data_IF_216199467103
#
_entry.id   IF_216199467103
#
_cell.length_a   1.000
_cell.length_b   1.000
_cell.length_c   1.000
_cell.angle_alpha   90.00
_cell.angle_beta   90.00
_cell.angle_gamma   90.00
#
_symmetry.space_group_name_H-M   'P 1'
#
loop_
_entity.id
_entity.type
_entity.pdbx_description
1 polymer ?
#
# COMPACT_ATOMS: atom_id res chain seq x y z
N UNK A 1 16.27 -43.96 18.21
CA UNK A 1 17.36 -43.11 17.27
C UNK A 1 17.13 -41.75 17.57
N UNK A 2 18.66 -41.15 18.41
CA UNK A 2 19.08 -39.84 18.61
C UNK A 2 19.50 -39.56 17.63
N UNK A 3 18.71 -37.65 17.01
CA UNK A 3 18.70 -36.71 15.98
C UNK A 3 19.87 -35.62 17.13
N UNK A 4 20.84 -35.02 16.36
CA UNK A 4 22.17 -34.12 17.18
C UNK A 4 21.83 -33.02 15.99
N UNK A 5 20.90 -32.12 16.57
CA UNK A 5 20.80 -30.35 16.18
C UNK A 5 22.78 -30.22 16.53
N UNK A 6 22.90 -29.80 15.17
CA UNK A 6 24.29 -28.87 15.17
C UNK A 6 23.82 -27.30 14.79
N UNK A 7 24.08 -26.67 15.92
CA UNK A 7 23.61 -25.41 15.36
C UNK A 7 25.38 -25.04 14.77
N UNK A 8 25.72 -24.35 13.67
CA UNK A 8 26.55 -23.37 12.97
C UNK A 8 26.37 -22.00 13.05
N UNK A 9 27.12 -21.32 14.62
CA UNK A 9 27.01 -19.92 14.13
C UNK A 9 28.41 -19.38 13.60
N UNK A 10 28.20 -18.91 12.81
CA UNK A 10 29.17 -17.81 12.22
C UNK A 10 28.99 -16.06 11.74
N UNK A 11 29.67 -15.69 12.94
CA UNK A 11 29.86 -14.28 12.91
C UNK A 11 31.00 -13.38 12.48
N UNK A 12 30.73 -13.04 11.02
CA UNK A 12 31.82 -11.92 10.80
C UNK A 12 31.11 -10.42 11.13
N UNK A 13 31.96 -10.13 11.86
CA UNK A 13 32.21 -8.71 11.76
C UNK A 13 32.97 -7.64 11.31
N UNK A 14 31.83 -7.00 10.31
CA UNK A 14 32.96 -5.68 9.88
C UNK A 14 32.66 -4.60 10.45
N UNK A 15 33.77 -3.79 10.92
CA UNK A 15 33.82 -2.12 11.51
C UNK A 15 34.21 -1.68 10.11
N UNK A 16 33.03 -0.49 10.32
CA UNK A 16 33.35 0.54 8.88
C UNK A 16 33.60 1.95 9.76
N UNK A 17 34.20 2.12 9.51
CA UNK A 17 34.85 3.37 9.88
C UNK A 17 34.48 4.49 9.00
N UNK A 18 33.42 5.58 9.63
CA UNK A 18 33.32 6.67 9.00
C UNK A 18 34.63 7.82 9.07
N UNK A 19 34.20 8.59 7.98
CA UNK A 19 35.18 9.80 8.08
C UNK A 19 34.39 10.56 7.70
N UNK A 20 33.98 11.73 8.72
CA UNK A 20 33.44 13.16 8.07
C UNK A 20 33.68 14.03 7.90
N UNK A 21 33.95 14.97 6.75
CA UNK A 21 34.42 15.87 6.38
C UNK A 21 33.43 16.98 5.29
N UNK A 22 32.44 17.42 6.90
CA UNK A 22 31.51 18.65 6.23
C UNK A 22 32.14 20.01 6.66
N UNK A 23 32.50 20.43 5.02
CA UNK A 23 33.04 21.94 5.04
C UNK A 23 31.28 22.91 5.22
N UNK A 24 31.13 23.88 5.56
CA UNK A 24 30.28 24.91 5.36
C UNK A 24 30.51 25.80 4.22
N UNK A 25 29.22 26.37 4.07
CA UNK A 25 29.20 27.26 2.85
C UNK A 25 27.84 27.61 3.25
N UNK A 26 27.62 29.06 3.84
CA UNK A 26 26.87 30.09 4.17
C UNK A 26 27.01 30.93 2.50
N UNK A 27 25.55 31.44 2.65
CA UNK A 27 25.12 32.87 2.11
C UNK A 27 23.85 32.64 1.56
N UNK A 28 22.75 33.13 2.24
CA UNK A 28 22.33 34.61 1.77
C UNK A 28 22.04 35.39 0.96
N UNK A 29 20.77 36.13 1.10
CA UNK A 29 20.45 37.54 0.86
C UNK A 29 19.33 37.23 -0.37
N UNK A 30 18.24 36.85 -0.29
CA UNK A 30 17.10 37.77 -0.83
C UNK A 30 17.56 38.79 -1.78
N UNK A 31 16.58 38.71 -2.59
CA UNK A 31 15.89 40.81 -3.30
C UNK A 31 14.19 40.10 -3.76
N UNK A 32 13.50 41.04 -3.52
CA UNK A 32 12.23 41.12 -4.21
C UNK A 32 12.69 41.68 -5.70
N UNK A 33 11.72 41.01 -6.74
CA UNK A 33 11.47 41.96 -7.68
C UNK A 33 10.01 41.93 -8.47
N UNK A 34 9.34 43.34 -7.79
CA UNK A 34 7.98 43.61 -8.64
C UNK A 34 8.02 43.00 -10.05
N UNK A 35 6.66 42.34 -10.47
CA UNK A 35 6.31 42.07 -11.71
C UNK A 35 4.50 42.77 -11.60
N UNK A 36 4.72 43.56 -12.59
CA UNK A 36 3.92 44.19 -13.51
C UNK A 36 2.47 43.27 -13.82
N UNK A 37 1.39 43.68 -13.34
CA UNK A 37 -0.12 43.22 -13.95
C UNK A 37 -0.22 43.34 -15.25
N UNK A 38 -0.09 42.10 -16.15
CA UNK A 38 -0.47 42.42 -17.47
C UNK A 38 -1.66 40.79 -17.88
N UNK A 39 -2.59 41.49 -17.89
CA UNK A 39 -3.88 40.51 -18.25
C UNK A 39 -3.45 39.65 -19.30
N UNK A 40 -3.10 38.30 -19.50
CA UNK A 40 -3.33 37.37 -19.98
C UNK A 40 -4.16 36.43 -19.74
N UNK A 41 -5.15 36.06 -20.70
CA UNK A 41 -6.07 35.28 -20.84
C UNK A 41 -5.63 33.83 -20.91
N UNK A 42 -4.80 32.95 -20.46
CA UNK A 42 -4.99 31.47 -20.54
C UNK A 42 -5.50 30.97 -19.40
N UNK A 43 -6.25 30.35 -20.29
CA UNK A 43 -7.40 29.10 -19.43
C UNK A 43 -6.38 28.40 -18.54
N UNK A 44 -5.68 28.42 -17.67
CA UNK A 44 -5.05 27.34 -16.32
C UNK A 44 -6.12 26.67 -16.00
N UNK A 45 -5.96 25.79 -16.67
CA UNK A 45 -6.65 24.28 -16.49
C UNK A 45 -5.80 23.86 -14.74
N UNK A 46 -6.52 24.64 -13.93
CA UNK A 46 -6.17 24.48 -12.27
C UNK A 46 -6.30 23.13 -12.06
N UNK A 47 -4.93 22.20 -12.04
CA UNK A 47 -4.52 21.02 -11.15
C UNK A 47 -6.02 20.85 -10.53
N UNK A 48 -6.49 19.46 -11.50
CA UNK A 48 -6.83 18.72 -10.41
C UNK A 48 -6.13 17.94 -10.24
N UNK A 49 -6.27 18.81 -8.03
CA UNK A 49 -6.16 18.09 -6.80
C UNK A 49 -6.80 17.37 -6.59
N UNK A 50 -6.07 15.87 -7.75
CA UNK A 50 -6.92 14.72 -7.29
C UNK A 50 -6.42 13.72 -6.32
N UNK A 51 -5.93 14.74 -4.84
CA UNK A 51 -5.43 14.47 -3.53
C UNK A 51 -6.55 14.30 -3.12
N UNK A 52 -7.89 13.60 -3.33
CA UNK A 52 -8.48 12.92 -2.58
C UNK A 52 -8.04 11.38 -2.12
N UNK A 53 -6.56 11.69 -1.67
CA UNK A 53 -6.38 11.01 -0.86
C UNK A 53 -7.42 10.29 -0.17
N UNK A 54 -7.98 9.11 -0.54
CA UNK A 54 -9.02 8.06 0.25
C UNK A 54 -8.21 7.47 1.69
N UNK A 55 -8.77 8.73 2.64
CA UNK A 55 -7.91 8.68 3.89
C UNK A 55 -8.02 6.80 4.43
N UNK A 56 -6.82 6.40 3.94
CA UNK A 56 -7.16 5.12 4.55
C UNK A 56 -7.51 5.34 5.79
N UNK A 57 -7.93 5.68 6.85
CA UNK A 57 -7.77 5.91 8.00
C UNK A 57 -9.35 5.04 8.66
N UNK A 58 -9.03 4.24 9.32
CA UNK A 58 -9.82 3.18 10.45
C UNK A 58 -10.52 3.72 11.19
N UNK A 59 -9.97 4.73 11.77
CA UNK A 59 -10.62 5.76 12.88
C UNK A 59 -10.18 5.50 13.92
N UNK A 60 -10.72 5.49 15.75
CA UNK A 60 -10.51 4.96 16.54
C UNK A 60 -9.77 3.64 17.30
N UNK A 61 -8.91 3.60 17.77
CA UNK A 61 -8.82 2.35 18.93
C UNK A 61 -9.39 1.76 19.52
N UNK A 62 -10.51 1.32 19.34
CA UNK A 62 -12.02 0.91 19.76
C UNK A 62 -11.96 -0.45 19.32
N UNK A 63 -13.40 -1.00 20.42
CA UNK A 63 -13.39 -2.43 20.29
C UNK A 63 -13.75 -3.11 18.62
N UNK A 64 -13.72 -2.19 18.52
CA UNK A 64 -14.50 -2.69 16.67
C UNK A 64 -13.30 -2.29 15.62
N UNK A 65 -12.39 -1.51 16.06
CA UNK A 65 -10.76 -1.59 15.02
C UNK A 65 -11.02 -2.55 14.14
N UNK A 66 -10.00 -3.96 15.08
CA UNK A 66 -10.06 -4.74 14.26
C UNK A 66 -11.04 -5.82 13.38
N UNK A 67 -12.42 -5.58 13.67
CA UNK A 67 -13.36 -5.66 12.75
C UNK A 67 -13.40 -4.30 11.20
N UNK A 68 -13.10 -3.18 11.44
CA UNK A 68 -12.85 -2.66 10.36
C UNK A 68 -11.85 -2.87 9.45
N UNK A 69 -10.51 -2.99 10.59
CA UNK A 69 -9.37 -3.19 9.45
C UNK A 69 -9.15 -4.91 8.89
N UNK A 70 -10.00 -5.50 9.39
CA UNK A 70 -10.27 -6.91 8.63
C UNK A 70 -11.23 -6.42 7.08
N UNK A 71 -12.46 -5.98 7.52
CA UNK A 71 -13.17 -5.80 6.56
C UNK A 71 -12.77 -4.80 5.26
N UNK A 72 -11.68 -3.94 5.74
CA UNK A 72 -11.06 -2.51 4.98
C UNK A 72 -10.29 -3.55 3.92
N UNK A 73 -8.77 -4.46 4.80
CA UNK A 73 -7.30 -5.12 3.81
C UNK A 73 -8.16 -5.98 3.40
N UNK A 74 -9.39 -6.94 3.38
CA UNK A 74 -10.27 -7.75 2.73
C UNK A 74 -10.43 -7.54 1.60
N UNK A 75 -10.82 -6.48 1.23
CA UNK A 75 -11.42 -5.27 0.22
C UNK A 75 -10.03 -4.78 -0.52
N UNK A 76 -9.22 -3.99 0.06
CA UNK A 76 -8.04 -3.69 -0.65
C UNK A 76 -6.85 -5.22 -0.76
N UNK A 77 -7.13 -6.09 -0.56
CA UNK A 77 -6.53 -7.01 -1.33
C UNK A 77 -7.39 -7.67 -2.15
N UNK A 78 -8.78 -7.95 -1.96
CA UNK A 78 -9.21 -8.18 -3.44
C UNK A 78 -9.03 -7.55 -4.18
N UNK A 79 -8.72 -5.98 -4.50
CA UNK A 79 -8.44 -4.82 -5.73
C UNK A 79 -6.78 -5.31 -5.97
N UNK A 80 -5.80 -5.75 -5.72
CA UNK A 80 -4.59 -6.00 -5.70
C UNK A 80 -4.95 -7.50 -6.55
N UNK A 81 -5.06 -8.50 -5.68
CA UNK A 81 -5.34 -9.82 -6.63
C UNK A 81 -6.08 -9.56 -8.06
N UNK A 82 -7.29 -9.00 -8.04
CA UNK A 82 -7.57 -8.65 -9.22
C UNK A 82 -6.74 -8.03 -10.76
N UNK A 83 -6.20 -6.50 -9.81
CA UNK A 83 -5.39 -6.37 -10.74
C UNK A 83 -4.06 -7.11 -11.32
N UNK A 84 -3.66 -7.72 -10.35
CA UNK A 84 -2.39 -8.91 -10.44
C UNK A 84 -2.84 -10.10 -11.59
N UNK A 85 -4.12 -10.69 -11.85
CA UNK A 85 -4.03 -11.71 -12.15
C UNK A 85 -4.66 -11.06 -13.96
N UNK A 86 -5.43 -9.67 -13.96
CA UNK A 86 -5.16 -8.48 -15.10
C UNK A 86 -3.75 -8.63 -15.71
N UNK A 87 -2.27 -8.10 -14.70
CA UNK A 87 -1.27 -8.38 -15.70
C UNK A 87 -0.92 -9.92 -15.88
N UNK A 88 -0.89 -10.54 -14.93
CA UNK A 88 -0.50 -11.68 -15.15
C UNK A 88 -0.99 -12.50 -16.69
N UNK A 89 -2.60 -12.27 -17.33
CA UNK A 89 -2.73 -12.71 -18.53
C UNK A 89 -2.68 -11.65 -19.45
N UNK A 90 -2.61 -10.38 -18.99
CA UNK A 90 -1.70 -9.29 -20.11
C UNK A 90 -0.19 -8.93 -20.59
N UNK A 91 0.92 -8.83 -19.16
CA UNK A 91 1.92 -8.33 -19.78
C UNK A 91 2.76 -9.37 -20.21
N UNK A 92 3.87 -8.79 -21.18
CA UNK A 92 4.80 -9.36 -21.86
C UNK A 92 5.74 -9.80 -21.38
N UNK A 93 5.90 -9.29 -20.09
CA UNK A 93 8.03 -9.48 -19.28
C UNK A 93 7.12 -10.51 -17.95
N UNK A 94 8.17 -11.58 -18.01
CA UNK A 94 8.19 -12.32 -17.02
C UNK A 94 8.52 -11.88 -15.45
N UNK A 95 8.80 -10.36 -15.35
CA UNK A 95 9.70 -9.96 -13.92
C UNK A 95 7.90 -9.20 -13.90
N UNK A 96 7.04 -8.95 -14.55
CA UNK A 96 5.08 -8.42 -13.93
C UNK A 96 4.79 -9.67 -13.61
N UNK A 97 5.04 -10.92 -14.36
CA UNK A 97 4.09 -12.00 -14.24
C UNK A 97 4.19 -12.66 -13.18
N UNK A 98 5.89 -12.56 -12.60
CA UNK A 98 6.47 -13.21 -11.31
C UNK A 98 5.61 -12.97 -10.24
N UNK A 99 5.81 -11.18 -10.46
CA UNK A 99 5.54 -10.49 -9.33
C UNK A 99 3.59 -10.67 -8.92
N UNK A 100 2.94 -10.26 -10.01
CA UNK A 100 1.42 -10.93 -10.45
C UNK A 100 1.42 -11.81 -9.36
N UNK A 101 2.26 -13.18 -9.63
CA UNK A 101 1.76 -14.35 -9.07
C UNK A 101 2.09 -14.33 -7.44
N UNK A 102 3.12 -13.79 -6.93
CA UNK A 102 3.81 -13.47 -5.47
C UNK A 102 2.21 -12.99 -5.10
N UNK A 103 1.74 -11.70 -5.52
CA UNK A 103 0.74 -10.94 -4.83
C UNK A 103 -0.53 -11.58 -4.85
N UNK A 104 -1.00 -12.62 -6.06
CA UNK A 104 -2.01 -13.71 -5.58
C UNK A 104 -1.99 -14.55 -5.12
N UNK A 105 -0.78 -14.98 -4.67
CA UNK A 105 -0.82 -16.26 -3.77
C UNK A 105 -0.33 -15.32 -2.33
N UNK A 106 0.11 -14.39 -1.94
CA UNK A 106 -0.06 -13.96 -0.73
C UNK A 106 -0.99 -13.35 -0.35
N UNK A 107 -1.82 -12.56 -1.04
CA UNK A 107 -3.04 -12.16 -0.76
C UNK A 107 -4.15 -12.81 -0.54
N UNK A 108 -4.12 -13.66 -1.58
CA UNK A 108 -5.21 -14.84 -1.17
C UNK A 108 -5.12 -15.77 0.35
N UNK A 109 -4.00 -16.16 0.62
CA UNK A 109 -3.80 -16.84 2.00
C UNK A 109 -4.10 -15.46 3.12
N UNK A 110 -4.00 -14.15 2.90
CA UNK A 110 -4.18 -13.46 3.80
C UNK A 110 -5.33 -13.20 3.84
N UNK A 111 -6.28 -12.68 2.94
CA UNK A 111 -7.76 -12.65 2.70
C UNK A 111 -8.66 -13.75 3.05
N UNK A 112 -8.11 -15.41 3.07
CA UNK A 112 -8.60 -16.57 3.85
C UNK A 112 -8.51 -15.97 5.09
N UNK A 113 -7.18 -16.20 5.65
CA UNK A 113 -6.77 -15.77 7.15
C UNK A 113 -7.86 -15.05 7.85
N UNK A 114 -7.98 -13.52 7.04
CA UNK A 114 -8.85 -12.55 8.18
C UNK A 114 -10.56 -13.10 7.61
N UNK A 115 -10.70 -13.40 6.72
CA UNK A 115 -12.25 -14.07 6.30
C UNK A 115 -12.73 -15.47 7.35
N UNK A 116 -11.87 -16.10 7.82
CA UNK A 116 -12.06 -16.94 8.96
C UNK A 116 -11.32 -16.18 10.35
N UNK A 117 -10.55 -15.08 10.44
CA UNK A 117 -10.69 -14.13 11.83
C UNK A 117 -11.90 -13.60 11.77
N UNK A 118 -12.86 -13.02 11.09
CA UNK A 118 -13.63 -12.22 10.60
C UNK A 118 -14.86 -13.04 11.39
N UNK A 119 -14.88 -14.78 10.99
CA UNK A 119 -16.27 -14.92 10.85
C UNK A 119 -16.01 -15.88 12.28
N UNK A 120 -14.76 -16.09 13.40
CA UNK A 120 -14.28 -16.75 14.33
C UNK A 120 -14.80 -15.77 15.71
N UNK A 121 -14.18 -14.65 15.30
CA UNK A 121 -13.97 -13.32 16.48
C UNK A 121 -15.62 -12.41 16.46
N UNK A 122 -16.10 -12.47 14.92
CA UNK A 122 -17.00 -11.33 14.60
C UNK A 122 -18.32 -11.87 14.47
N UNK A 123 -18.38 -13.54 14.74
CA UNK A 123 -20.03 -14.18 14.76
C UNK A 123 -20.93 -13.80 14.41
N UNK A 124 -21.22 -12.52 15.17
CA UNK A 124 -22.73 -11.86 15.72
C UNK A 124 -22.69 -10.74 14.22
N UNK A 125 -21.27 -10.36 13.73
CA UNK A 125 -21.53 -9.16 12.89
C UNK A 125 -22.52 -9.30 11.57
N UNK A 126 -22.67 -8.49 11.20
CA UNK A 126 -23.50 -8.64 9.88
C UNK A 126 -22.52 -9.06 8.55
N UNK A 127 -22.93 -9.68 7.16
CA UNK A 127 -22.15 -10.16 6.58
C UNK A 127 -21.98 -8.76 5.49
N UNK A 128 -22.34 -7.69 5.62
CA UNK A 128 -21.89 -6.36 5.27
C UNK A 128 -20.52 -6.15 5.85
N UNK A 129 -19.10 -5.37 5.07
CA UNK A 129 -18.26 -5.01 5.67
C UNK A 129 -18.34 -3.61 5.87
N UNK A 130 -18.19 -3.31 7.17
CA UNK A 130 -17.98 -1.87 7.94
C UNK A 130 -16.38 -0.93 7.97
N UNK A 131 -16.76 0.71 7.93
CA UNK A 131 -15.94 1.36 8.12
C UNK A 131 -16.36 2.37 9.23
N UNK A 132 -15.59 3.15 9.53
CA UNK A 132 -15.72 4.33 10.54
C UNK A 132 -16.27 5.44 9.88
N UNK A 133 -17.04 6.05 10.09
CA UNK A 133 -17.25 7.40 9.61
C UNK A 133 -17.41 8.59 10.32
N UNK A 134 -16.46 9.22 10.31
CA UNK A 134 -15.29 10.07 10.93
C UNK A 134 -16.34 11.26 11.59
N UNK A 135 -16.88 12.19 10.40
CA UNK A 135 -18.14 13.02 11.01
C UNK A 135 -19.24 12.83 11.85
N UNK A 136 -19.62 11.37 11.00
CA UNK A 136 -20.78 10.54 12.21
C UNK A 136 -20.46 10.29 13.68
N UNK A 137 -19.11 9.98 13.67
CA UNK A 137 -18.72 9.27 15.35
C UNK A 137 -19.36 7.87 15.42
N UNK A 138 -19.46 7.15 14.08
CA UNK A 138 -20.21 5.50 13.99
C UNK A 138 -19.58 4.48 13.05
N UNK A 139 -20.05 3.16 13.38
CA UNK A 139 -19.43 2.37 11.85
C UNK A 139 -20.97 2.67 11.36
N UNK A 140 -20.56 2.13 10.11
CA UNK A 140 -21.74 2.03 9.08
C UNK A 140 -21.06 1.02 8.00
N UNK A 141 -21.94 0.09 7.08
CA UNK A 141 -22.00 -0.37 5.96
C UNK A 141 -21.15 0.05 5.16
N UNK A 142 -20.53 -0.31 4.69
CA UNK A 142 -19.78 0.53 2.85
C UNK A 142 -20.81 0.20 2.16
N UNK A 143 -20.76 1.36 1.50
CA UNK A 143 -21.77 1.42 0.12
C UNK A 143 -21.05 0.60 -1.17
N UNK A 144 -21.39 0.32 -1.87
CA UNK A 144 -20.57 -0.45 -3.15
C UNK A 144 -19.36 0.80 -3.94
N UNK A 145 -19.64 1.94 -3.79
CA UNK A 145 -18.91 2.61 -4.60
C UNK A 145 -17.62 3.04 -3.19
N UNK A 146 -17.66 3.04 -2.14
CA UNK A 146 -16.95 3.25 -0.84
C UNK A 146 -16.15 1.71 -0.93
N UNK A 147 -16.48 0.16 -1.52
CA UNK A 147 -16.04 -0.80 -1.57
C UNK A 147 -15.43 -0.84 -2.93
N UNK A 148 -15.64 -0.37 -3.66
CA UNK A 148 -14.86 -0.28 -5.73
C UNK A 148 -13.34 0.98 -4.51
N UNK A 149 -13.71 1.77 -3.87
CA UNK A 149 -12.51 2.66 -3.95
C UNK A 149 -12.01 2.06 -2.96
N UNK A 150 -12.32 1.06 -1.71
CA UNK A 150 -11.29 0.32 -1.25
C UNK A 150 -10.37 -0.61 -2.19
N UNK A 151 -10.87 -1.11 -2.70
CA UNK A 151 -10.07 -2.48 -3.54
C UNK A 151 -9.19 -1.07 -5.08
N UNK A 152 -9.32 0.03 -4.50
CA UNK A 152 -8.82 0.84 -5.92
C UNK A 152 -9.00 0.44 -7.59
N UNK A 153 -10.14 0.06 -7.46
CA UNK A 153 -10.52 -0.41 -8.83
C UNK A 153 -10.11 0.33 -10.18
N UNK A 154 -9.60 0.16 -10.64
CA UNK A 154 -8.73 0.67 -11.76
C UNK A 154 -8.86 0.21 -12.67
N UNK A 155 -9.08 0.79 -14.27
CA UNK A 155 -9.24 -0.20 -15.57
C UNK A 155 -7.24 0.00 -16.40
N UNK A 156 -7.17 -0.64 -15.93
CA UNK A 156 -5.58 -0.77 -16.77
C UNK A 156 -5.16 -0.71 -18.24
N UNK A 157 -6.37 -0.45 -18.69
CA UNK A 157 -6.50 -0.35 -20.30
C UNK A 157 -6.38 -1.38 -21.46
N UNK A 158 -5.64 -1.73 -22.60
CA UNK A 158 -5.16 -2.50 -23.39
C UNK A 158 -4.20 -2.73 -23.34
N UNK A 159 -3.44 -4.48 -23.66
CA UNK A 159 -2.16 -4.77 -23.70
C UNK A 159 -1.71 -4.12 -24.62
N UNK A 160 -0.73 -3.17 -24.41
CA UNK A 160 0.21 -2.24 -25.42
C UNK A 160 1.33 -2.17 -24.28
N UNK A 161 2.25 -1.22 -25.14
CA UNK A 161 3.40 -1.37 -24.91
C UNK A 161 3.53 -0.63 -23.39
N UNK A 162 2.76 0.28 -22.85
CA UNK A 162 2.73 1.17 -21.54
C UNK A 162 1.58 0.40 -20.56
N UNK A 163 1.12 -0.89 -20.74
CA UNK A 163 0.25 -1.60 -20.26
C UNK A 163 1.00 -2.29 -18.32
N UNK A 164 2.06 -2.22 -18.70
CA UNK A 164 3.30 -3.00 -17.17
C UNK A 164 3.46 -1.39 -16.77
N UNK A 165 3.68 -0.16 -17.44
CA UNK A 165 3.28 1.08 -16.54
C UNK A 165 2.33 1.43 -15.63
N UNK A 166 1.50 1.21 -16.53
CA UNK A 166 0.14 1.48 -15.61
C UNK A 166 -0.09 0.62 -14.70
N UNK A 167 -0.11 -1.00 -14.69
CA UNK A 167 -0.04 -1.72 -13.77
C UNK A 167 0.93 -1.06 -12.32
N UNK A 168 2.21 -0.61 -13.00
CA UNK A 168 3.35 -0.08 -11.88
C UNK A 168 2.37 0.91 -10.95
N UNK A 169 2.16 1.99 -11.77
CA UNK A 169 2.12 2.90 -11.63
C UNK A 169 0.14 2.96 -10.80
N UNK A 170 -0.38 1.74 -10.74
CA UNK A 170 -2.09 2.02 -9.78
C UNK A 170 -0.95 0.82 -8.80
N UNK A 171 -0.13 0.14 -8.81
CA UNK A 171 -0.12 -1.09 -7.74
C UNK A 171 0.82 -0.49 -6.40
N UNK A 172 1.72 0.92 -7.06
CA UNK A 172 2.40 1.29 -5.87
C UNK A 172 2.03 2.13 -4.92
N UNK A 173 0.50 3.24 -4.98
CA UNK A 173 -0.65 3.53 -4.62
C UNK A 173 -1.03 2.60 -4.06
N UNK A 174 -1.36 1.93 -4.43
CA UNK A 174 -2.54 0.81 -3.89
C UNK A 174 -1.72 -0.06 -2.39
N UNK A 175 -0.33 -0.31 -2.79
CA UNK A 175 0.24 -0.68 -1.85
C UNK A 175 0.70 0.02 -0.62
N UNK A 176 0.91 0.97 -1.26
CA UNK A 176 1.03 2.42 -0.34
C UNK A 176 -0.21 2.27 0.99
N UNK A 177 -1.32 2.63 0.59
CA UNK A 177 -2.64 2.30 0.92
C UNK A 177 -2.48 1.19 2.02
N UNK A 178 -2.27 -0.19 1.62
CA UNK A 178 -2.10 -1.28 2.69
C UNK A 178 -1.05 -1.20 4.03
N UNK A 179 0.53 -0.58 3.44
CA UNK A 179 0.97 0.07 4.29
C UNK A 179 0.61 0.69 5.71
N UNK A 180 -0.06 2.11 5.29
CA UNK A 180 -0.77 2.96 5.88
C UNK A 180 -1.75 2.23 6.69
N UNK A 181 -2.53 1.17 6.67
CA UNK A 181 -3.62 0.80 7.57
C UNK A 181 -2.95 -0.59 8.04
N UNK A 182 -2.04 -1.12 7.89
CA UNK A 182 -0.99 -2.08 8.66
C UNK A 182 -0.18 -1.13 9.36
N UNK A 183 0.61 -0.26 9.57
CA UNK A 183 1.16 0.78 10.64
C UNK A 183 -0.08 1.43 11.48
N UNK A 184 -1.50 1.49 11.14
CA UNK A 184 -2.07 1.68 12.19
C UNK A 184 -2.69 0.56 12.60
N UNK A 185 -2.90 -0.89 12.42
CA UNK A 185 -3.14 -1.70 12.97
C UNK A 185 -1.82 -2.29 14.02
N UNK A 186 -0.46 -1.75 13.68
CA UNK A 186 0.52 -2.26 14.59
C UNK A 186 0.46 -1.10 16.01
N UNK A 187 -0.34 0.21 15.74
CA UNK A 187 -0.62 1.02 16.60
C UNK A 187 -1.98 0.87 17.78
N UNK A 188 -2.90 0.26 17.09
CA UNK A 188 -4.42 0.21 17.21
C UNK A 188 -5.00 -0.68 17.71
N UNK A 189 -4.25 -2.19 17.28
CA UNK A 189 -5.01 -3.44 17.84
C UNK A 189 -4.11 -3.90 19.06
N UNK A 190 -4.72 -4.85 19.73
CA UNK A 190 -4.26 -5.65 20.78
C UNK A 190 -4.29 -6.43 20.76
N UNK A 191 -4.51 -7.39 19.18
CA UNK A 191 -4.48 -8.38 18.80
C UNK A 191 -3.02 -8.97 18.29
N UNK A 192 -2.45 -9.91 18.97
CA UNK A 192 -0.91 -10.25 18.26
C UNK A 192 -1.55 -11.24 17.02
N UNK A 193 -2.24 -11.88 16.75
CA UNK A 193 -2.70 -12.34 15.13
C UNK A 193 -2.74 -11.28 14.26
N UNK A 194 -3.61 -9.87 14.25
CA UNK A 194 -3.52 -8.78 13.46
C UNK A 194 -2.09 -8.29 13.38
N UNK A 195 -1.31 -8.21 14.67
CA UNK A 195 0.14 -7.46 14.84
C UNK A 195 1.06 -8.04 14.04
N UNK A 196 0.79 -9.59 14.03
CA UNK A 196 1.73 -10.11 13.07
C UNK A 196 1.47 -10.09 11.65
N UNK A 197 0.34 -9.89 11.37
CA UNK A 197 -0.38 -9.86 9.63
C UNK A 197 0.33 -8.89 9.08
N UNK A 198 -0.19 -7.55 9.88
CA UNK A 198 0.45 -5.94 9.66
C UNK A 198 2.17 -6.09 9.45
N UNK A 199 2.76 -6.70 10.31
CA UNK A 199 4.30 -7.11 10.05
C UNK A 199 4.85 -7.83 8.94
N UNK A 200 3.88 -8.43 8.42
CA UNK A 200 3.89 -9.07 7.05
C UNK A 200 3.83 -8.93 5.87
N UNK A 201 2.35 -7.87 6.15
CA UNK A 201 2.47 -6.62 4.91
C UNK A 201 3.23 -5.98 4.78
N UNK A 202 3.72 -4.72 5.53
CA UNK A 202 4.82 -3.86 5.69
C UNK A 202 5.88 -4.54 5.01
N UNK A 203 6.56 -5.40 5.16
CA UNK A 203 7.62 -6.61 4.94
C UNK A 203 7.74 -6.72 3.22
N UNK A 204 6.85 -7.31 2.73
CA UNK A 204 6.31 -8.30 1.75
C UNK A 204 6.13 -6.67 0.85
N UNK A 205 5.05 -5.86 0.84
CA UNK A 205 4.44 -4.93 0.10
C UNK A 205 5.72 -3.26 -0.15
N UNK A 206 6.62 -3.11 1.08
CA UNK A 206 7.74 -2.37 0.89
C UNK A 206 8.66 -3.21 -0.13
N UNK A 207 8.90 -4.37 0.26
CA UNK A 207 10.14 -5.02 -1.05
C UNK A 207 9.16 -4.67 -2.64
N UNK A 208 8.01 -5.45 -2.28
CA UNK A 208 7.15 -4.92 -3.77
C UNK A 208 7.22 -3.81 -4.18
N UNK A 209 6.69 -2.95 -3.49
CA UNK A 209 7.19 -1.57 -3.98
C UNK A 209 8.69 -1.29 -4.43
N UNK A 210 9.34 -1.17 -3.92
CA UNK A 210 10.60 -1.25 -4.05
C UNK A 210 11.55 -1.80 -5.57
N UNK A 211 11.07 -3.01 -5.85
CA UNK A 211 11.12 -3.49 -6.96
C UNK A 211 10.41 -2.93 -8.82
N UNK A 212 8.85 -2.42 -8.28
CA UNK A 212 8.01 -1.63 -8.89
C UNK A 212 9.06 -0.41 -9.18
N UNK A 213 9.05 0.17 -8.33
CA UNK A 213 10.18 1.30 -8.50
C UNK A 213 11.28 1.41 -9.18
N UNK A 214 12.24 0.28 -9.02
CA UNK A 214 13.47 -0.05 -9.85
C UNK A 214 12.85 -0.33 -11.23
N UNK A 215 11.68 -1.36 -11.54
CA UNK A 215 10.78 -1.66 -12.68
C UNK A 215 10.47 -0.22 -13.39
N UNK A 216 9.94 0.82 -12.85
CA UNK A 216 9.89 2.06 -13.40
C UNK A 216 11.10 3.05 -13.86
N UNK A 217 12.44 2.90 -13.05
CA UNK A 217 13.11 3.88 -13.36
C UNK A 217 13.82 3.22 -14.23
N UNK A 218 13.93 1.27 -14.66
CA UNK A 218 14.97 0.94 -15.50
C UNK A 218 14.17 0.81 -17.13
N UNK A 219 13.17 0.65 -17.44
CA UNK A 219 12.27 0.05 -18.02
C UNK A 219 11.77 1.52 -18.99
N UNK A 220 11.68 2.70 -18.34
CA UNK A 220 10.59 4.18 -18.30
C UNK A 220 11.06 5.51 -18.37
N UNK A 221 12.57 5.15 -17.46
CA UNK A 221 13.18 6.19 -16.94
C UNK A 221 12.37 6.98 -15.58
N UNK A 222 11.39 6.89 -15.17
CA UNK A 222 10.41 7.74 -14.23
C UNK A 222 10.66 6.90 -12.82
#
# INVERSE_FOLDING_TARGET
MKFRNAVLALTLGGTFAFLSLGLAACSDSSDSSTHSVSQDSSTEMEGMDHGSEMSMDLGPADESFDLRFIDAMILHHQGAVEMAQVALEQSDRDEIKQLSQQIIAAQEQEIQQMQEWRQTWYSDAADEPVMYHAEMGHMMPMSEEMKASMMMDVDLGTADEEFDLRFINAMIPHHEGALTMAEEALEKSDRPEIQQLAQQILASQESEIDQMNQWKQSWYGQ
#
